data_IF_509243113708
#
_entry.id   IF_509243113708
#
_cell.length_a   1.000
_cell.length_b   1.000
_cell.length_c   1.000
_cell.angle_alpha   90.00
_cell.angle_beta   90.00
_cell.angle_gamma   90.00
#
_symmetry.space_group_name_H-M   'P 1'
#
loop_
_entity.id
_entity.type
_entity.pdbx_description
1 polymer ?
#
# COMPACT_ATOMS: atom_id res chain seq x y z
N UNK A 1 -10.21 -6.62 37.78
CA UNK A 1 -10.54 -6.31 36.17
C UNK A 1 -10.14 -5.42 35.69
N UNK A 2 -8.80 -5.66 35.22
CA UNK A 2 -7.81 -4.59 34.43
C UNK A 2 -8.69 -4.18 33.12
N UNK A 3 -9.52 -3.20 33.08
CA UNK A 3 -9.78 -3.04 31.37
C UNK A 3 -8.33 -2.63 30.68
N UNK A 4 -7.85 -3.54 29.98
CA UNK A 4 -6.21 -2.77 29.18
C UNK A 4 -7.42 -1.90 28.12
N UNK A 5 -6.97 -0.65 28.40
CA UNK A 5 -7.08 0.13 27.15
C UNK A 5 -6.32 0.10 26.17
N UNK A 6 -5.84 -0.28 25.10
CA UNK A 6 -5.80 -0.33 23.71
C UNK A 6 -5.06 1.58 23.59
N UNK A 7 -4.12 1.43 23.42
CA UNK A 7 -3.39 2.74 23.50
C UNK A 7 -3.88 4.00 22.87
N UNK A 8 -3.80 5.11 22.99
CA UNK A 8 -4.19 6.41 22.25
C UNK A 8 -3.08 6.78 21.40
N UNK A 9 -3.28 6.05 20.62
CA UNK A 9 -3.01 6.39 18.86
C UNK A 9 -3.77 6.56 18.83
N UNK A 10 -4.19 8.17 17.78
CA UNK A 10 -5.32 8.83 17.12
C UNK A 10 -5.26 7.40 15.80
N UNK A 11 -6.47 6.80 16.24
CA UNK A 11 -6.65 6.16 14.49
C UNK A 11 -7.40 6.65 13.52
N UNK A 12 -6.63 7.43 12.90
CA UNK A 12 -6.82 8.10 11.31
C UNK A 12 -6.80 7.25 9.87
N UNK A 13 -7.60 6.91 9.12
CA UNK A 13 -7.33 7.08 7.84
C UNK A 13 -5.97 7.73 7.34
N UNK A 14 -5.48 6.79 6.20
CA UNK A 14 -4.42 7.67 5.10
C UNK A 14 -5.25 8.26 4.90
N UNK A 15 -4.50 9.28 4.53
CA UNK A 15 -5.14 10.35 3.02
C UNK A 15 -5.45 9.78 2.26
N UNK A 16 -5.26 8.75 1.69
CA UNK A 16 -5.99 8.04 0.28
C UNK A 16 -5.86 6.28 0.92
N UNK A 17 -6.62 5.37 0.11
CA UNK A 17 -6.69 3.70 0.08
C UNK A 17 -6.63 3.64 -1.71
N UNK A 18 -6.18 2.31 -1.42
CA UNK A 18 -6.39 1.46 -2.47
C UNK A 18 -6.99 0.06 -2.37
N UNK A 19 -7.88 -0.13 -3.36
CA UNK A 19 -8.83 -1.44 -3.23
C UNK A 19 -8.70 -2.13 -4.36
N UNK A 20 -7.93 -3.48 -4.36
CA UNK A 20 -7.86 -4.08 -5.17
C UNK A 20 -8.55 -5.97 -5.41
N UNK A 21 -8.77 -6.42 -6.45
CA UNK A 21 -9.48 -7.53 -6.31
C UNK A 21 -8.42 -8.79 -6.69
N UNK A 22 -8.09 -9.63 -5.81
CA UNK A 22 -7.08 -10.48 -5.93
C UNK A 22 -7.97 -12.31 -5.94
N UNK A 23 -7.12 -13.23 -6.65
CA UNK A 23 -7.42 -14.40 -6.83
C UNK A 23 -7.51 -14.89 -5.02
N UNK A 24 -7.92 -16.12 -5.13
CA UNK A 24 -7.78 -16.56 -3.71
C UNK A 24 -6.31 -17.25 -3.08
N UNK A 25 -6.07 -17.68 -3.79
CA UNK A 25 -4.24 -18.02 -4.27
C UNK A 25 -3.28 -16.97 -4.12
N UNK A 26 -3.92 -15.98 -4.24
CA UNK A 26 -2.61 -14.85 -3.66
C UNK A 26 -3.33 -13.64 -2.53
N UNK A 27 -3.64 -14.57 -1.53
CA UNK A 27 -4.22 -13.66 -0.39
C UNK A 27 -3.07 -13.19 0.50
N UNK A 28 -2.37 -14.77 0.70
CA UNK A 28 -1.61 -14.63 1.45
C UNK A 28 -0.09 -13.96 0.94
N UNK A 29 0.05 -13.69 -0.07
CA UNK A 29 1.03 -13.06 -0.91
C UNK A 29 1.00 -11.78 -0.65
N UNK A 30 -0.59 -11.11 -1.12
CA UNK A 30 -0.69 -9.95 -1.05
C UNK A 30 -0.64 -9.28 0.59
N UNK A 31 -1.12 -10.17 2.04
CA UNK A 31 -0.81 -10.07 2.93
C UNK A 31 0.15 -9.61 3.48
N UNK A 32 1.08 -10.62 2.73
CA UNK A 32 2.84 -10.13 3.77
C UNK A 32 3.47 -9.48 2.92
N UNK A 33 2.88 -8.85 1.91
CA UNK A 33 3.28 -7.28 1.27
C UNK A 33 2.96 -6.51 1.88
N UNK A 34 1.21 -6.06 2.34
CA UNK A 34 0.81 -5.48 2.80
C UNK A 34 1.41 -4.77 4.82
N UNK A 35 1.34 -5.82 5.00
CA UNK A 35 2.15 -6.19 6.16
C UNK A 35 3.49 -5.26 6.66
N UNK A 36 4.56 -6.04 5.19
CA UNK A 36 6.25 -5.48 5.13
C UNK A 36 6.21 -3.72 4.43
N UNK A 37 4.91 -3.47 4.20
CA UNK A 37 5.05 -1.86 3.60
C UNK A 37 5.60 -0.97 4.05
N UNK A 38 5.64 -0.69 5.12
CA UNK A 38 6.04 0.02 6.15
C UNK A 38 7.88 0.09 6.11
N UNK A 39 8.68 -1.17 5.65
CA UNK A 39 9.56 -1.20 5.52
C UNK A 39 10.10 -0.79 3.95
N UNK A 40 9.37 -1.55 3.17
CA UNK A 40 9.44 -1.51 1.87
C UNK A 40 9.42 0.35 1.76
N UNK A 41 8.54 1.21 2.16
CA UNK A 41 8.53 2.34 1.85
C UNK A 41 9.47 3.26 2.76
N UNK A 42 10.50 2.65 3.44
CA UNK A 42 12.05 3.31 3.90
C UNK A 42 12.77 3.55 2.85
N UNK A 43 12.63 2.66 1.62
CA UNK A 43 13.43 2.80 0.31
C UNK A 43 12.84 3.44 -1.05
N UNK A 44 11.38 3.50 -1.09
CA UNK A 44 10.80 3.48 -2.20
C UNK A 44 9.21 4.23 -1.95
N UNK A 45 9.69 5.54 -2.50
CA UNK A 45 8.18 6.53 -2.54
C UNK A 45 7.27 5.59 -3.59
N UNK A 46 5.99 5.84 -2.78
CA UNK A 46 4.78 5.56 -3.61
C UNK A 46 4.71 6.42 -5.36
N UNK A 47 4.99 7.21 -5.05
CA UNK A 47 5.08 7.73 -6.50
C UNK A 47 6.18 6.72 -7.72
N UNK A 48 7.11 6.07 -7.20
CA UNK A 48 8.08 5.40 -7.79
C UNK A 48 7.37 3.92 -8.06
N UNK A 49 6.85 3.69 -6.70
CA UNK A 49 6.12 2.02 -7.11
C UNK A 49 5.12 2.57 -7.84
N UNK A 50 4.24 3.86 -7.85
CA UNK A 50 3.31 3.44 -9.05
C UNK A 50 3.22 3.45 -10.25
N UNK A 51 4.82 4.02 -10.83
CA UNK A 51 5.52 4.10 -11.99
C UNK A 51 5.77 2.60 -12.70
N UNK A 52 6.03 1.73 -11.25
CA UNK A 52 6.58 0.46 -11.83
C UNK A 52 5.65 0.11 -12.06
N UNK A 53 4.54 -0.40 -11.07
CA UNK A 53 2.83 -0.73 -11.35
C UNK A 53 2.72 -0.37 -13.21
N UNK A 54 2.71 0.61 -13.18
CA UNK A 54 2.19 1.30 -14.75
C UNK A 54 2.85 0.35 -15.54
N UNK A 55 4.40 0.28 -15.52
CA UNK A 55 5.34 -0.17 -16.34
C UNK A 55 5.22 -1.75 -16.47
N UNK A 56 5.37 -2.35 -15.42
CA UNK A 56 4.85 -3.72 -15.41
C UNK A 56 3.27 -4.26 -15.73
N UNK A 57 2.52 -3.53 -16.45
CA UNK A 57 1.13 -3.19 -16.41
C UNK A 57 1.06 -3.06 -18.49
N UNK A 58 2.51 -2.80 -18.70
CA UNK A 58 2.70 -2.16 -20.00
C UNK A 58 1.55 -1.23 -20.41
N UNK A 59 0.94 -0.06 -19.33
CA UNK A 59 0.24 1.07 -19.51
C UNK A 59 1.20 2.01 -19.72
N UNK A 60 1.20 2.27 -20.95
CA UNK A 60 1.99 3.97 -21.65
C UNK A 60 1.32 4.59 -20.53
N UNK A 61 2.04 5.53 -19.90
CA UNK A 61 1.40 6.77 -19.62
C UNK A 61 2.87 8.23 -19.81
N UNK A 62 1.72 9.49 -19.72
CA UNK A 62 2.67 10.62 -20.04
C UNK A 62 2.92 11.22 -18.26
N UNK A 63 4.29 11.52 -18.07
CA UNK A 63 5.04 11.68 -17.00
C UNK A 63 3.90 13.13 -16.59
N UNK A 64 3.66 14.00 -17.00
CA UNK A 64 2.71 14.97 -16.82
C UNK A 64 2.10 15.13 -16.30
N UNK A 65 1.07 14.35 -16.47
CA UNK A 65 -0.20 13.29 -15.58
C UNK A 65 -0.07 12.56 -14.76
N UNK A 66 1.28 12.19 -14.15
CA UNK A 66 0.76 11.15 -13.68
C UNK A 66 0.99 11.95 -11.71
N UNK A 67 0.63 13.09 -11.32
CA UNK A 67 0.98 13.92 -10.07
C UNK A 67 -0.27 13.86 -10.15
#
# INVERSE_FOLDING_TARGET
MGSQVLGRKKFEWQAGYLGVTVSPSQIERVTNYVLNQEEHHRGQTFHEKYLEMLKLSAIEYDERYVW
#
